data_IF_159767479243
#
_entry.id   IF_159767479243
#
_cell.length_a   1.000
_cell.length_b   1.000
_cell.length_c   1.000
_cell.angle_alpha   90.00
_cell.angle_beta   90.00
_cell.angle_gamma   90.00
#
_symmetry.space_group_name_H-M   'P 1'
#
loop_
_entity.id
_entity.type
_entity.pdbx_description
1 polymer ?
#
# COMPACT_ATOMS: atom_id res chain seq x y z
N UNK A 1 -31.48 16.88 2.31
CA UNK A 1 -29.88 16.49 2.29
C UNK A 1 -30.00 16.26 3.99
N UNK A 2 -29.63 15.15 4.50
CA UNK A 2 -29.02 14.73 5.12
C UNK A 2 -27.52 15.09 5.88
N UNK A 3 -27.39 15.29 7.37
CA UNK A 3 -25.48 15.61 7.32
C UNK A 3 -24.60 14.99 7.00
N UNK A 4 -25.20 13.70 6.47
CA UNK A 4 -23.93 12.34 6.24
C UNK A 4 -23.62 12.63 4.73
N UNK A 5 -25.04 13.28 3.76
CA UNK A 5 -25.19 13.21 2.51
C UNK A 5 -24.15 14.37 2.28
N UNK A 6 -24.37 15.35 3.09
CA UNK A 6 -23.53 16.73 3.08
C UNK A 6 -21.97 16.11 3.18
N UNK A 7 -21.56 15.35 4.23
CA UNK A 7 -20.22 15.12 4.27
C UNK A 7 -19.89 14.26 3.28
N UNK A 8 -20.84 13.33 3.08
CA UNK A 8 -20.04 12.32 1.92
C UNK A 8 -20.51 13.21 0.32
N UNK A 9 -21.12 14.51 0.53
CA UNK A 9 -20.37 15.05 -0.84
C UNK A 9 -19.40 15.76 -1.09
N UNK A 10 -18.86 16.27 0.57
CA UNK A 10 -17.80 17.25 0.86
C UNK A 10 -16.05 16.56 0.29
N UNK A 11 -16.42 15.30 0.52
CA UNK A 11 -15.64 14.39 0.24
C UNK A 11 -14.89 14.27 -1.23
N UNK A 12 -16.30 14.37 -1.99
CA UNK A 12 -15.84 14.67 -3.42
C UNK A 12 -14.92 12.65 -3.75
N UNK A 13 -16.09 12.17 -3.39
CA UNK A 13 -15.60 10.79 -3.71
C UNK A 13 -16.47 9.70 -3.81
N UNK A 14 -17.10 9.04 -4.97
CA UNK A 14 -17.89 7.97 -5.03
C UNK A 14 -17.00 6.57 -4.49
N UNK A 15 -18.25 5.73 -3.60
CA UNK A 15 -17.51 4.82 -2.34
C UNK A 15 -18.56 3.80 -3.03
N UNK A 16 -17.96 2.56 -3.43
CA UNK A 16 -19.01 1.47 -3.93
C UNK A 16 -19.07 0.24 -3.45
N UNK A 17 -19.80 -0.02 -2.39
CA UNK A 17 -19.47 -1.46 -1.61
C UNK A 17 -19.50 -2.72 -2.87
N UNK A 18 -18.15 -3.52 -3.20
CA UNK A 18 -18.28 -4.22 -3.75
C UNK A 18 -19.01 -5.93 -3.00
N UNK A 19 -19.37 -6.61 -3.70
CA UNK A 19 -19.42 -8.19 -3.65
C UNK A 19 -18.94 -8.75 -3.15
N UNK A 20 -18.59 -9.61 -2.06
CA UNK A 20 -17.48 -10.70 -1.41
C UNK A 20 -17.36 -11.76 -2.53
N UNK A 21 -18.26 -11.81 -3.70
CA UNK A 21 -17.99 -12.83 -4.55
C UNK A 21 -17.40 -12.49 -5.92
N UNK A 22 -17.23 -11.09 -6.34
CA UNK A 22 -16.87 -10.49 -7.11
C UNK A 22 -15.34 -11.31 -7.43
N UNK A 23 -15.05 -10.38 -8.36
CA UNK A 23 -13.14 -11.42 -8.93
C UNK A 23 -12.35 -10.24 -8.04
N UNK A 24 -12.43 -9.18 -7.48
CA UNK A 24 -11.36 -8.31 -7.42
C UNK A 24 -11.64 -8.43 -5.73
N UNK A 25 -12.69 -8.79 -5.50
CA UNK A 25 -13.30 -9.07 -3.45
C UNK A 25 -12.49 -10.25 -3.98
N UNK A 26 -12.61 -11.18 -4.27
CA UNK A 26 -11.69 -12.42 -3.99
C UNK A 26 -10.30 -12.09 -4.41
N UNK A 27 -9.64 -11.57 -5.40
CA UNK A 27 -8.08 -11.35 -5.76
C UNK A 27 -8.02 -10.23 -4.24
N UNK A 28 -8.29 -9.06 -3.67
CA UNK A 28 -8.26 -8.25 -1.80
C UNK A 28 -8.25 -9.81 -1.15
N UNK A 29 -9.09 -10.19 -1.13
CA UNK A 29 -9.47 -11.19 0.29
C UNK A 29 -8.41 -12.26 0.15
N UNK A 30 -7.75 -12.82 -0.80
CA UNK A 30 -6.48 -13.78 -0.90
C UNK A 30 -5.60 -13.03 -0.64
N UNK A 31 -4.95 -11.36 -1.29
CA UNK A 31 -4.12 -10.92 -1.00
C UNK A 31 -4.15 -10.18 1.01
N UNK A 32 -4.88 -9.97 1.44
CA UNK A 32 -4.88 -9.68 2.84
C UNK A 32 -4.51 -11.32 3.76
N UNK A 33 -5.08 -12.39 3.48
CA UNK A 33 -5.25 -13.61 3.74
C UNK A 33 -3.48 -14.45 4.14
N UNK A 34 -2.66 -13.80 2.98
CA UNK A 34 -1.80 -13.91 2.68
C UNK A 34 -0.83 -13.69 4.21
N UNK A 35 -0.96 -12.32 5.07
CA UNK A 35 -0.32 -11.80 5.57
C UNK A 35 -0.61 -11.73 6.78
N UNK A 36 -2.46 -11.37 7.03
CA UNK A 36 -2.91 -11.10 8.19
C UNK A 36 -3.14 -11.77 9.22
N UNK A 37 -3.41 -11.20 10.30
CA UNK A 37 -3.20 -11.86 11.85
C UNK A 37 -4.62 -12.51 11.57
N UNK A 38 -4.65 -13.73 12.28
CA UNK A 38 -5.67 -15.28 12.49
C UNK A 38 -7.30 -13.77 12.98
N UNK A 39 -7.13 -13.12 14.01
CA UNK A 39 -8.38 -12.63 14.06
C UNK A 39 -9.03 -11.27 13.39
N UNK A 40 -7.90 -11.20 12.41
CA UNK A 40 -8.80 -10.40 11.49
C UNK A 40 -9.91 -10.53 10.62
N UNK A 41 -10.46 -9.83 11.09
CA UNK A 41 -12.15 -10.01 9.92
C UNK A 41 -12.42 -9.10 9.33
N UNK A 42 -12.61 -9.00 7.66
CA UNK A 42 -13.02 -8.02 6.76
C UNK A 42 -14.27 -8.15 6.67
N UNK A 43 -14.63 -6.47 7.05
CA UNK A 43 -16.09 -6.58 7.33
C UNK A 43 -16.68 -5.57 5.71
N UNK A 44 -15.67 -5.01 5.20
CA UNK A 44 -16.51 -4.32 3.99
C UNK A 44 -14.98 -4.19 2.40
N UNK A 45 -15.39 -4.24 1.93
CA UNK A 45 -14.31 -3.82 0.56
C UNK A 45 -15.09 -3.01 0.03
N UNK A 46 -14.31 -1.40 0.09
CA UNK A 46 -15.22 -0.15 -0.72
C UNK A 46 -14.34 0.16 -1.97
N UNK A 47 -15.09 -0.19 -3.58
CA UNK A 47 -13.98 0.45 -4.54
C UNK A 47 -14.32 2.13 -4.22
N UNK A 48 -13.04 3.03 -4.77
CA UNK A 48 -13.15 4.18 -4.25
C UNK A 48 -12.75 4.85 -6.13
N UNK A 49 -13.28 5.83 -6.33
CA UNK A 49 -13.46 6.58 -7.23
C UNK A 49 -13.59 8.00 -7.40
N UNK A 50 -12.62 8.91 -7.61
CA UNK A 50 -12.89 10.38 -7.56
C UNK A 50 -12.40 10.74 -8.91
N UNK A 51 -13.15 12.04 -8.94
CA UNK A 51 -13.28 12.88 -10.20
C UNK A 51 -11.32 13.18 -10.78
N UNK A 52 -11.10 12.88 -11.76
CA UNK A 52 -9.56 13.20 -12.04
C UNK A 52 -8.80 12.51 -12.10
N UNK A 53 -8.89 11.53 -11.06
CA UNK A 53 -7.48 10.45 -10.55
C UNK A 53 -6.76 9.68 -11.21
N UNK A 54 -7.53 9.01 -12.38
CA UNK A 54 -6.96 8.17 -13.69
C UNK A 54 -6.65 9.05 -14.59
N UNK A 55 -7.31 10.46 -14.76
CA UNK A 55 -6.59 11.49 -15.71
C UNK A 55 -4.76 11.82 -15.51
N UNK A 56 -5.10 12.33 -14.27
CA UNK A 56 -3.81 12.85 -13.11
C UNK A 56 -3.12 11.61 -13.16
N UNK A 57 -3.30 9.85 -12.81
CA UNK A 57 -2.39 9.15 -12.88
C UNK A 57 -1.97 8.48 -14.20
N UNK A 58 -2.58 8.71 -15.13
CA UNK A 58 -2.28 8.23 -16.53
C UNK A 58 -1.48 9.06 -17.00
N UNK A 59 -1.61 10.60 -17.20
CA UNK A 59 -0.99 11.80 -17.47
C UNK A 59 0.86 11.70 -17.73
N UNK A 60 1.04 11.19 -16.54
CA UNK A 60 2.72 10.87 -16.29
C UNK A 60 3.19 9.48 -17.26
N UNK A 61 2.27 9.28 -17.31
CA UNK A 61 3.07 7.54 -18.46
C UNK A 61 3.54 6.46 -17.69
N UNK A 62 4.03 6.82 -15.95
CA UNK A 62 4.87 5.71 -15.41
C UNK A 62 4.16 4.47 -15.74
N UNK A 63 5.18 3.43 -15.77
CA UNK A 63 4.87 1.58 -15.64
C UNK A 63 5.27 1.29 -14.60
N UNK A 64 5.29 -0.21 -14.47
CA UNK A 64 5.63 -0.38 -13.10
C UNK A 64 4.62 -0.48 -12.09
N UNK A 65 3.45 -0.74 -12.39
CA UNK A 65 2.07 -0.66 -12.01
C UNK A 65 2.30 -1.73 -10.91
N UNK A 66 1.71 -1.35 -9.31
CA UNK A 66 1.40 -2.58 -8.48
C UNK A 66 0.38 -2.01 -7.68
N UNK A 67 -0.52 -2.92 -7.16
CA UNK A 67 -1.53 -2.55 -5.68
C UNK A 67 -1.02 -2.90 -4.97
N UNK A 68 -0.68 -1.85 -4.27
CA UNK A 68 0.11 -1.82 -2.93
C UNK A 68 -1.35 -1.54 -1.72
N UNK A 69 0.08 -1.81 -0.39
CA UNK A 69 -1.25 -1.42 1.27
C UNK A 69 -0.56 -0.34 1.71
N UNK A 70 -1.65 0.94 1.68
CA UNK A 70 -1.14 2.25 2.80
C UNK A 70 -1.98 1.92 4.45
N UNK A 71 -1.29 2.00 5.51
CA UNK A 71 -2.11 2.39 6.62
C UNK A 71 -2.11 3.72 6.51
N UNK A 72 -3.70 3.91 7.38
CA UNK A 72 -4.10 5.54 7.97
C UNK A 72 -3.71 6.04 8.72
N UNK A 73 -2.60 5.82 9.31
CA UNK A 73 -1.78 6.28 10.74
C UNK A 73 -0.80 7.38 9.92
N UNK A 74 -1.46 8.68 9.88
CA UNK A 74 -0.46 9.67 9.60
C UNK A 74 -0.48 10.09 10.52
N UNK A 75 1.81 9.85 10.55
CA UNK A 75 2.19 10.55 11.53
C UNK A 75 2.50 12.18 11.07
N UNK A 76 2.43 13.01 11.84
CA UNK A 76 2.47 14.18 12.07
C UNK A 76 4.10 14.36 11.20
N UNK A 77 3.80 15.27 10.08
CA UNK A 77 4.94 15.65 9.29
C UNK A 77 6.22 15.74 9.77
N UNK A 78 5.99 16.61 11.40
CA UNK A 78 7.36 16.74 12.17
C UNK A 78 7.85 15.89 13.15
N UNK A 79 7.05 14.51 13.03
CA UNK A 79 7.80 13.37 13.82
C UNK A 79 9.18 12.39 13.63
N UNK A 80 10.01 13.17 14.62
CA UNK A 80 11.31 12.60 14.09
C UNK A 80 11.71 11.21 14.47
N UNK A 81 10.33 9.99 14.10
CA UNK A 81 10.77 8.69 14.33
C UNK A 81 9.51 8.01 13.85
N UNK A 82 9.99 6.45 13.48
CA UNK A 82 9.25 5.71 12.91
C UNK A 82 8.37 5.86 11.53
N UNK A 83 7.94 4.83 10.55
CA UNK A 83 7.74 4.95 9.45
C UNK A 83 8.52 5.64 7.86
N UNK A 84 9.71 6.24 8.49
CA UNK A 84 10.49 7.08 7.48
C UNK A 84 11.26 6.51 7.10
N UNK A 85 12.07 4.82 7.13
CA UNK A 85 13.20 4.14 6.90
C UNK A 85 14.35 4.99 5.80
N UNK A 86 13.20 5.11 4.79
CA UNK A 86 14.27 4.99 3.86
C UNK A 86 14.15 6.97 2.76
N UNK A 87 13.95 7.72 3.94
CA UNK A 87 13.45 8.94 3.72
C UNK A 87 11.96 9.41 3.72
N UNK A 88 12.18 10.70 2.91
CA UNK A 88 11.15 11.14 2.58
C UNK A 88 10.21 10.59 1.20
N UNK A 89 8.91 10.44 1.44
CA UNK A 89 7.69 10.10 0.54
C UNK A 89 6.60 9.14 1.15
N UNK A 90 5.71 8.99 -0.04
CA UNK A 90 4.24 7.87 0.20
C UNK A 90 5.14 6.50 0.59
N UNK A 91 4.56 5.86 1.78
CA UNK A 91 5.55 4.50 2.11
C UNK A 91 4.23 3.51 1.44
N UNK A 92 4.34 2.39 0.79
CA UNK A 92 3.50 1.47 0.71
C UNK A 92 3.78 0.31 0.84
N UNK A 93 3.34 -0.89 1.00
CA UNK A 93 3.90 -2.23 1.19
C UNK A 93 3.17 -3.20 0.20
N UNK A 94 3.28 -4.39 0.16
CA UNK A 94 2.90 -5.64 -0.70
C UNK A 94 2.63 -6.54 -0.22
N UNK A 95 2.52 -5.91 1.78
CA UNK A 95 2.03 -7.15 2.22
C UNK A 95 1.12 -6.40 3.49
N UNK A 96 -0.11 -7.25 3.66
CA UNK A 96 -1.36 -6.30 4.45
C UNK A 96 -0.56 -6.30 5.96
N UNK A 97 -0.13 -7.13 6.19
CA UNK A 97 0.22 -7.73 7.96
C UNK A 97 1.45 -6.69 7.91
N UNK A 98 2.29 -5.96 7.45
CA UNK A 98 2.82 -5.02 7.65
C UNK A 98 2.63 -3.52 7.61
N UNK A 99 1.69 -2.83 7.10
CA UNK A 99 0.88 -2.11 5.93
C UNK A 99 0.19 -1.81 7.69
N UNK A 100 -0.59 -2.99 8.46
CA UNK A 100 -1.68 -3.26 9.88
C UNK A 100 -0.48 -2.34 11.04
N UNK A 101 0.46 -2.22 11.10
CA UNK A 101 1.11 -1.88 12.00
C UNK A 101 0.96 -0.20 12.04
N UNK A 102 0.03 0.43 10.97
CA UNK A 102 0.25 1.83 10.69
C UNK A 102 -1.53 1.90 10.41
N UNK A 103 -2.71 1.06 10.84
CA UNK A 103 -3.88 0.87 11.20
C UNK A 103 -4.10 1.54 12.36
N UNK A 104 -4.56 2.74 12.98
CA UNK A 104 -5.27 2.69 14.42
C UNK A 104 -6.93 3.18 14.04
N UNK A 105 -7.73 2.19 14.48
CA UNK A 105 -9.09 1.72 14.39
C UNK A 105 -9.24 2.19 15.77
N UNK A 106 -10.92 2.49 16.01
CA UNK A 106 -12.13 2.69 16.65
C UNK A 106 -12.75 1.30 17.25
N UNK A 107 -12.72 1.77 19.29
CA UNK A 107 -12.54 0.69 19.68
C UNK A 107 -13.89 1.10 20.05
N UNK A 108 -14.78 -0.38 19.70
CA UNK A 108 -16.18 -0.47 20.10
C UNK A 108 -16.69 -2.26 20.82
N UNK A 109 -16.81 -2.07 21.74
CA UNK A 109 -17.61 -3.18 22.20
C UNK A 109 -16.18 -4.55 22.23
N UNK A 110 -14.73 -4.22 22.34
CA UNK A 110 -13.93 -4.62 22.89
C UNK A 110 -12.95 -5.44 21.49
N UNK A 111 -13.63 -4.96 20.27
CA UNK A 111 -12.87 -4.94 18.69
C UNK A 111 -12.75 -3.49 18.27
N UNK A 112 -11.14 -3.59 17.78
CA UNK A 112 -11.14 -2.28 17.15
C UNK A 112 -11.42 -2.55 15.31
N UNK A 113 -11.94 -1.75 15.42
CA UNK A 113 -12.70 -1.75 13.65
C UNK A 113 -11.43 -0.63 12.76
N UNK A 114 -10.91 -0.60 12.19
CA UNK A 114 -9.70 -0.47 11.32
C UNK A 114 -10.25 -0.12 9.63
N UNK A 115 -9.51 1.04 9.27
CA UNK A 115 -9.22 1.15 7.61
C UNK A 115 -8.08 0.90 7.21
N UNK A 116 -7.94 0.10 6.24
CA UNK A 116 -6.55 0.35 5.19
C UNK A 116 -6.50 0.84 3.72
N UNK A 117 -5.96 1.54 3.14
CA UNK A 117 -6.41 1.69 1.97
C UNK A 117 -5.11 0.41 0.89
N UNK A 118 -5.79 0.56 -0.38
CA UNK A 118 -5.15 -0.44 -1.32
C UNK A 118 -5.45 0.65 -2.71
N UNK A 119 -3.62 0.79 -3.01
CA UNK A 119 -3.75 2.13 -4.15
C UNK A 119 -2.93 1.38 -4.74
N UNK A 120 -3.11 1.73 -6.62
CA UNK A 120 -2.61 1.61 -7.96
C UNK A 120 -1.48 2.26 -7.29
N UNK A 121 -0.43 2.34 -7.65
CA UNK A 121 1.50 2.92 -7.34
C UNK A 121 1.99 2.96 -8.80
N UNK A 122 2.41 3.95 -9.43
CA UNK A 122 3.01 3.20 -10.74
C UNK A 122 4.92 4.25 -10.36
N UNK A 123 5.24 2.74 -9.66
CA UNK A 123 6.90 2.78 -9.65
C UNK A 123 7.67 3.28 -10.86
N UNK A 124 7.55 3.06 -11.71
CA UNK A 124 8.37 3.64 -12.78
C UNK A 124 10.23 3.20 -12.69
N UNK A 125 11.12 3.69 -13.02
CA UNK A 125 12.33 3.34 -12.54
C UNK A 125 12.70 3.79 -11.16
N UNK A 126 13.20 2.32 -10.29
CA UNK A 126 13.28 2.35 -9.28
C UNK A 126 14.73 2.28 -8.51
N UNK A 127 15.01 3.30 -7.76
CA UNK A 127 16.11 2.99 -7.11
C UNK A 127 16.05 1.96 -6.03
N UNK A 128 16.82 1.19 -5.75
CA UNK A 128 16.87 -0.07 -4.97
C UNK A 128 17.96 0.01 -4.22
N UNK A 129 17.17 -0.08 -2.70
CA UNK A 129 18.05 0.34 -1.49
C UNK A 129 18.72 -0.79 -0.93
N UNK A 130 20.12 -0.89 -1.05
CA UNK A 130 20.58 -2.08 -0.77
C UNK A 130 21.28 -2.44 0.55
N UNK A 131 21.56 -1.36 0.94
CA UNK A 131 22.53 -1.16 1.66
C UNK A 131 22.37 0.40 3.08
N UNK A 132 22.36 0.05 4.24
CA UNK A 132 22.05 1.07 5.31
C UNK A 132 23.06 2.30 5.39
N UNK A 133 24.21 1.51 4.84
CA UNK A 133 25.75 2.70 5.69
C UNK A 133 25.79 3.58 4.20
N UNK A 134 25.23 2.81 2.89
CA UNK A 134 25.06 4.01 1.92
C UNK A 134 24.61 5.54 1.97
N UNK A 135 26.14 6.06 1.48
CA UNK A 135 25.20 7.76 1.53
C UNK A 135 23.99 7.96 0.77
N UNK A 136 23.35 7.13 0.11
CA UNK A 136 22.58 7.14 -0.86
C UNK A 136 20.95 6.91 0.14
N UNK A 137 21.08 5.99 0.64
CA UNK A 137 19.93 5.66 1.76
C UNK A 137 18.78 6.27 2.21
N UNK A 138 19.40 7.48 2.48
CA UNK A 138 18.30 8.26 2.97
C UNK A 138 18.14 9.98 2.05
N UNK A 139 19.10 10.20 1.55
CA UNK A 139 19.23 10.54 0.63
C UNK A 139 18.22 11.22 -0.37
N UNK A 140 18.21 12.42 -0.96
CA UNK A 140 16.52 12.93 -1.68
C UNK A 140 16.60 12.51 -3.10
N UNK A 141 15.99 11.78 -3.20
CA UNK A 141 15.59 10.31 -4.38
C UNK A 141 15.74 11.56 -6.08
N UNK A 142 17.66 10.98 -6.67
CA UNK A 142 17.69 11.43 -8.14
C UNK A 142 16.39 11.67 -9.15
N UNK A 143 15.15 12.62 -9.49
CA UNK A 143 13.78 12.30 -10.13
C UNK A 143 14.41 12.41 -11.52
N UNK A 144 15.69 12.67 -11.88
CA UNK A 144 16.17 12.60 -12.92
C UNK A 144 16.14 11.18 -13.57
N UNK A 145 16.23 10.78 -12.92
CA UNK A 145 16.99 8.83 -13.03
C UNK A 145 15.89 7.94 -12.27
N UNK A 146 15.36 8.43 -11.26
CA UNK A 146 14.64 7.44 -10.74
C UNK A 146 12.91 7.87 -10.40
N UNK A 147 11.77 6.87 -10.29
CA UNK A 147 10.67 7.52 -10.17
C UNK A 147 9.97 7.26 -8.71
N UNK A 148 10.79 6.37 -8.39
CA UNK A 148 10.76 5.79 -6.91
C UNK A 148 11.70 4.97 -6.37
N UNK A 149 11.40 4.73 -5.23
CA UNK A 149 12.66 4.08 -4.28
C UNK A 149 11.77 2.93 -3.31
N UNK A 150 12.81 1.47 -3.79
CA UNK A 150 12.63 0.17 -3.28
C UNK A 150 13.50 -0.43 -2.62
N UNK A 151 13.14 -1.02 -1.66
CA UNK A 151 13.76 -1.85 -0.71
C UNK A 151 13.10 -2.97 -0.37
N UNK A 152 14.28 -4.02 -0.19
CA UNK A 152 13.62 -5.50 -0.62
C UNK A 152 14.00 -6.28 0.90
N UNK A 153 13.12 -6.87 1.31
CA UNK A 153 12.80 -7.33 2.79
C UNK A 153 13.21 -8.69 2.41
N UNK A 154 13.72 -9.42 3.91
CA UNK A 154 13.72 -10.95 4.18
C UNK A 154 12.81 -11.31 3.97
N UNK A 155 11.62 -10.80 4.08
CA UNK A 155 10.08 -11.53 3.77
C UNK A 155 9.38 -10.96 2.70
N UNK A 156 9.06 -12.03 1.92
CA UNK A 156 8.21 -11.47 0.38
C UNK A 156 7.12 -12.02 0.39
N UNK A 157 5.51 -11.80 -0.36
CA UNK A 157 4.95 -12.44 -1.22
C UNK A 157 5.81 -13.51 -1.84
N UNK A 158 5.40 -14.87 -1.93
CA UNK A 158 5.84 -15.65 -3.05
C UNK A 158 5.03 -14.60 -4.60
N UNK A 159 6.56 -14.93 -5.11
CA UNK A 159 6.46 -13.98 -6.70
C UNK A 159 5.47 -15.00 -7.44
N UNK A 160 5.73 -16.35 -7.00
CA UNK A 160 4.69 -17.05 -8.20
C UNK A 160 3.91 -17.60 -8.17
N UNK A 161 3.26 -16.50 -7.50
CA UNK A 161 1.71 -16.22 -7.37
C UNK A 161 1.22 -14.19 -7.89
N UNK A 162 2.08 -13.90 -8.26
CA UNK A 162 1.89 -12.80 -8.69
C UNK A 162 1.19 -12.70 -9.45
N UNK A 163 0.02 -12.15 -9.85
CA UNK A 163 -0.88 -12.24 -11.10
C UNK A 163 -0.94 -10.78 -11.53
N UNK A 164 -0.96 -10.46 -12.50
CA UNK A 164 -1.24 -8.93 -13.51
C UNK A 164 -2.39 -8.75 -14.37
N UNK A 165 -3.01 -7.81 -13.80
CA UNK A 165 -4.38 -7.34 -14.48
C UNK A 165 -4.34 -7.02 -15.81
N UNK A 166 -5.00 -6.99 -16.69
CA UNK A 166 -5.07 -6.43 -17.73
C UNK A 166 -5.15 -5.19 -18.04
N UNK A 167 -5.26 -3.81 -17.02
CA UNK A 167 -4.44 -2.59 -17.03
C UNK A 167 -2.74 -2.86 -17.35
N UNK A 168 -1.58 -4.64 -16.63
CA UNK A 168 -0.92 -4.22 -16.49
C UNK A 168 -0.43 -3.33 -15.01
N UNK A 169 -1.65 -4.08 -13.96
CA UNK A 169 -1.34 -3.44 -12.56
C UNK A 169 -0.56 -5.02 -11.74
N UNK A 170 0.09 -5.17 -11.55
CA UNK A 170 0.60 -6.33 -10.28
C UNK A 170 -0.14 -6.38 -9.12
N UNK A 171 -0.58 -7.64 -8.98
CA UNK A 171 -0.63 -7.78 -7.50
C UNK A 171 -0.11 -9.30 -6.66
N UNK A 172 0.60 -8.90 -5.38
CA UNK A 172 1.28 -9.90 -5.37
C UNK A 172 0.44 -10.97 -4.27
N UNK A 173 0.19 -12.09 -4.80
CA UNK A 173 -1.32 -12.67 -4.08
C UNK A 173 -0.15 -14.21 -3.11
N UNK A 174 1.15 -14.42 -3.13
CA UNK A 174 1.95 -15.18 -2.51
C UNK A 174 1.44 -15.04 -1.05
N UNK A 175 1.55 -16.25 -0.83
CA UNK A 175 1.81 -16.76 1.23
C UNK A 175 3.27 -15.50 1.35
N UNK A 176 3.75 -15.48 2.56
CA UNK A 176 4.83 -15.09 3.09
C UNK A 176 5.94 -15.83 2.89
N UNK A 177 7.42 -15.64 2.17
CA UNK A 177 8.33 -16.65 2.03
C UNK A 177 9.28 -16.00 2.70
N UNK A 178 10.71 -16.64 3.03
CA UNK A 178 11.88 -15.96 3.80
C UNK A 178 12.37 -16.05 2.09
N UNK A 179 12.78 -15.04 2.04
CA UNK A 179 14.18 -14.73 0.82
C UNK A 179 15.38 -15.54 0.93
N UNK A 180 15.91 -16.48 -0.42
CA UNK A 180 17.19 -17.26 0.13
C UNK A 180 18.29 -16.77 0.31
N UNK A 181 18.39 -15.00 0.37
CA UNK A 181 19.33 -14.51 0.88
C UNK A 181 18.97 -13.27 2.08
N UNK A 182 17.98 -13.63 2.71
CA UNK A 182 17.11 -13.37 3.87
C UNK A 182 18.15 -12.68 5.22
N UNK A 183 19.26 -13.18 5.74
CA UNK A 183 20.42 -12.79 6.60
C UNK A 183 20.74 -11.71 5.89
N UNK A 184 21.47 -11.18 4.76
CA UNK A 184 22.03 -9.96 4.03
C UNK A 184 20.74 -8.92 3.91
N UNK A 185 19.37 -9.17 3.39
CA UNK A 185 18.55 -8.54 3.33
C UNK A 185 17.65 -8.28 4.97
N UNK A 186 17.69 -8.87 5.53
CA UNK A 186 17.42 -8.35 7.09
C UNK A 186 17.78 -7.03 7.45
N UNK A 187 19.22 -7.10 6.86
CA UNK A 187 19.85 -5.90 7.62
C UNK A 187 19.69 -4.69 6.82
N UNK A 188 18.96 -4.60 6.31
CA UNK A 188 18.31 -3.67 5.12
C UNK A 188 16.65 -3.36 5.84
N UNK A 189 15.56 -4.74 5.46
CA UNK A 189 14.62 -4.67 6.11
C UNK A 189 13.96 -5.98 5.93
N UNK A 190 12.70 -5.71 6.98
CA UNK A 190 12.53 -7.54 7.58
C UNK A 190 11.43 -7.42 5.90
N UNK A 191 10.60 -6.56 5.31
CA UNK A 191 9.35 -6.79 4.75
C UNK A 191 10.07 -5.73 3.41
N UNK A 192 9.20 -5.69 1.95
CA UNK A 192 9.38 -5.25 1.10
C UNK A 192 8.98 -3.59 1.38
N UNK A 193 9.22 -2.36 1.09
CA UNK A 193 8.82 -1.25 0.96
C UNK A 193 8.97 0.08 -0.57
N UNK A 194 8.00 0.07 -0.79
CA UNK A 194 7.80 1.10 -1.83
C UNK A 194 7.72 2.49 -1.19
N UNK A 195 8.15 3.18 -1.83
CA UNK A 195 8.51 4.70 -1.52
C UNK A 195 8.07 5.35 -2.59
N UNK A 196 7.23 6.64 -3.02
CA UNK A 196 7.32 7.15 -3.97
C UNK A 196 7.16 8.92 -3.09
N UNK A 197 8.04 9.97 -4.41
CA UNK A 197 8.10 11.16 -3.66
C UNK A 197 6.77 12.10 -3.85
N UNK A 198 5.85 11.34 -5.28
CA UNK A 198 4.95 12.51 -6.17
C UNK A 198 3.74 11.70 -5.80
N UNK A 199 3.02 12.67 -5.57
CA UNK A 199 1.51 12.33 -4.54
C UNK A 199 0.49 11.67 -6.55
N UNK A 200 1.24 12.49 -7.71
CA UNK A 200 0.76 11.95 -9.05
C UNK A 200 0.77 9.78 -9.34
N UNK A 201 1.78 9.50 -8.45
CA UNK A 201 2.40 8.41 -8.67
C UNK A 201 1.16 7.32 -8.12
N UNK A 202 0.30 7.77 -7.40
CA UNK A 202 -0.51 6.84 -6.85
C UNK A 202 -1.82 7.71 -6.58
N UNK A 203 -3.04 6.34 -6.69
CA UNK A 203 -4.46 6.41 -7.00
C UNK A 203 -4.90 5.48 -5.60
N UNK A 204 -5.96 5.78 -4.99
CA UNK A 204 -6.74 4.94 -3.71
C UNK A 204 -7.86 3.97 -5.06
N UNK A 205 -7.46 3.01 -4.57
CA UNK A 205 -8.78 2.09 -5.67
C UNK A 205 -9.55 1.67 -4.64
N UNK A 206 -9.09 1.14 -3.49
CA UNK A 206 -9.97 0.40 -2.05
C UNK A 206 -9.56 0.73 -0.91
N UNK A 207 -11.15 0.68 -0.03
CA UNK A 207 -10.66 0.73 1.17
C UNK A 207 -11.06 -0.12 1.69
N UNK A 208 -10.43 -0.94 2.42
CA UNK A 208 -10.60 -2.00 3.19
C UNK A 208 -11.48 -1.71 4.84
N UNK A 209 -12.11 -1.87 4.94
CA UNK A 209 -12.95 -2.22 6.52
C UNK A 209 -12.68 -3.49 6.85
N UNK A 210 -11.78 -3.42 7.97
CA UNK A 210 -11.97 -5.00 9.00
C UNK A 210 -11.64 -5.04 10.98
N UNK A 211 -12.03 -5.57 11.12
CA UNK A 211 -11.46 -5.76 13.04
C UNK A 211 -10.79 -6.62 13.36
N UNK A 212 -10.06 -6.11 14.27
CA UNK A 212 -9.20 -7.12 15.05
C UNK A 212 -9.27 -7.16 16.21
#
# INVERSE_FOLDING_TARGET
MSPLDYLYESINCQLEALNPDDIDSQFILRYIRASAPPNTKVEKILKISRANDDERFNERNVGNRYLLWHGLLVEPLCAKGTGKQFGRGIYTADEFGKSLAYCSGVKKNGNESCCMLLCEVALGNTHMVTDKTSSDYRAQLDTSKYQSRTAHGSSIPDPRYTIIRDSGVRMPLGEIITCKNAQHLAHVCTHNEYIIADSSQIVIRYIVQFVR
#
